data_IF_674195210819
#
_entry.id   IF_674195210819
#
_cell.length_a   1.000
_cell.length_b   1.000
_cell.length_c   1.000
_cell.angle_alpha   90.00
_cell.angle_beta   90.00
_cell.angle_gamma   90.00
#
_symmetry.space_group_name_H-M   'P 1'
#
loop_
_entity.id
_entity.type
_entity.pdbx_description
1 polymer ?
#
# COMPACT_ATOMS: atom_id res chain seq x y z
N UNK A 1 151.97 -67.07 17.26
CA UNK A 1 152.51 -66.15 16.92
C UNK A 1 151.99 -64.52 17.26
N UNK A 2 152.88 -64.09 18.06
CA UNK A 2 152.63 -62.42 17.96
C UNK A 2 152.86 -61.63 17.13
N UNK A 3 151.96 -60.86 15.90
CA UNK A 3 152.38 -59.03 15.90
C UNK A 3 151.41 -58.51 15.23
N UNK A 4 151.31 -57.49 15.95
CA UNK A 4 150.47 -56.32 14.74
C UNK A 4 149.04 -56.57 15.43
N UNK A 5 148.69 -55.02 15.39
CA UNK A 5 148.80 -53.63 15.44
C UNK A 5 148.41 -52.79 16.37
N UNK A 6 148.78 -51.86 17.92
CA UNK A 6 148.01 -51.08 18.23
C UNK A 6 148.14 -49.79 18.23
N UNK A 7 147.59 -49.39 16.62
CA UNK A 7 147.84 -48.32 15.99
C UNK A 7 146.44 -47.60 15.95
N UNK A 8 144.93 -48.54 16.41
CA UNK A 8 143.60 -48.36 16.39
C UNK A 8 143.23 -47.79 17.96
N UNK A 9 144.16 -47.63 18.62
CA UNK A 9 144.01 -47.04 20.36
C UNK A 9 144.33 -45.46 20.80
N UNK A 10 144.65 -45.34 19.35
CA UNK A 10 144.38 -43.29 19.53
C UNK A 10 143.08 -42.25 18.92
N UNK A 11 142.82 -43.57 18.17
CA UNK A 11 141.60 -43.03 17.90
C UNK A 11 140.07 -42.83 18.48
N UNK A 12 139.23 -41.96 18.91
CA UNK A 12 138.19 -41.51 19.12
C UNK A 12 136.93 -42.68 18.33
N UNK A 13 136.32 -43.86 19.17
CA UNK A 13 135.42 -45.02 18.55
C UNK A 13 134.22 -44.10 17.86
N UNK A 14 133.81 -43.62 16.82
CA UNK A 14 132.67 -43.18 16.38
C UNK A 14 131.66 -43.85 16.15
N UNK A 15 130.74 -43.77 17.52
CA UNK A 15 129.32 -45.05 17.73
C UNK A 15 128.40 -44.20 16.30
N UNK A 16 127.76 -44.85 15.91
CA UNK A 16 126.45 -44.64 15.16
C UNK A 16 124.92 -44.30 16.17
N UNK A 17 124.94 -42.23 16.36
CA UNK A 17 123.73 -42.54 17.13
C UNK A 17 122.36 -42.74 17.38
N UNK A 18 121.88 -43.45 16.32
CA UNK A 18 120.77 -44.37 15.98
C UNK A 18 120.43 -46.08 17.12
N UNK A 19 120.20 -45.74 18.03
CA UNK A 19 119.79 -46.91 19.35
C UNK A 19 118.76 -48.13 18.21
N UNK A 20 117.81 -47.59 17.72
CA UNK A 20 116.91 -48.08 16.60
C UNK A 20 116.84 -48.05 15.43
N UNK A 21 117.28 -49.44 14.90
CA UNK A 21 117.39 -49.91 13.44
C UNK A 21 115.75 -50.17 12.88
N UNK A 22 115.94 -48.59 11.94
CA UNK A 22 114.49 -48.40 11.08
C UNK A 22 114.35 -49.42 10.26
N UNK A 23 115.35 -50.60 9.87
CA UNK A 23 115.75 -51.22 8.48
C UNK A 23 115.03 -52.16 9.04
N UNK A 24 115.02 -52.78 10.13
CA UNK A 24 114.06 -53.51 10.47
C UNK A 24 112.71 -53.06 10.91
N UNK A 25 111.55 -53.79 10.46
CA UNK A 25 110.17 -53.42 10.69
C UNK A 25 109.84 -53.90 11.20
N UNK A 26 108.80 -53.74 12.94
CA UNK A 26 108.55 -54.39 13.73
C UNK A 26 107.81 -55.68 12.97
N UNK A 27 107.39 -56.80 13.63
CA UNK A 27 106.80 -58.04 13.04
C UNK A 27 105.39 -58.08 14.00
N UNK A 28 104.05 -57.54 13.18
CA UNK A 28 103.17 -57.34 13.96
C UNK A 28 101.69 -57.33 13.17
N UNK A 29 100.78 -57.53 13.16
CA UNK A 29 99.34 -57.34 12.66
C UNK A 29 98.75 -55.65 13.03
N UNK A 30 98.83 -54.96 11.57
CA UNK A 30 98.82 -53.74 11.94
C UNK A 30 96.90 -53.54 11.21
N UNK A 31 95.96 -53.38 11.84
CA UNK A 31 94.69 -52.86 11.54
C UNK A 31 94.91 -51.87 10.64
N UNK A 32 93.74 -51.48 9.36
CA UNK A 32 93.83 -51.21 8.38
C UNK A 32 92.86 -49.90 8.57
N UNK A 33 92.20 -49.54 9.66
CA UNK A 33 91.26 -48.09 9.65
C UNK A 33 91.23 -47.82 10.99
N UNK A 34 92.07 -47.08 11.49
CA UNK A 34 91.74 -45.64 12.77
C UNK A 34 90.60 -45.53 12.73
N UNK A 35 89.10 -45.62 12.58
CA UNK A 35 87.70 -44.64 13.15
C UNK A 35 88.30 -44.05 14.09
N UNK A 36 88.36 -42.55 14.21
CA UNK A 36 88.36 -42.56 15.51
C UNK A 36 86.70 -41.73 16.29
N UNK A 37 86.46 -42.07 17.30
CA UNK A 37 85.50 -41.68 18.22
C UNK A 37 84.70 -40.21 17.63
N UNK A 38 85.39 -39.39 17.41
CA UNK A 38 85.55 -38.23 16.59
C UNK A 38 84.64 -38.16 15.83
N UNK A 39 85.09 -38.85 14.74
CA UNK A 39 84.27 -39.73 13.67
C UNK A 39 82.53 -39.79 13.68
N UNK A 40 82.69 -40.97 15.11
CA UNK A 40 81.54 -41.76 15.21
C UNK A 40 80.30 -40.42 15.63
N UNK A 41 80.94 -39.11 15.96
CA UNK A 41 80.05 -38.17 16.75
C UNK A 41 80.19 -37.17 14.94
N UNK A 42 80.67 -37.00 14.74
CA UNK A 42 81.11 -35.81 13.61
C UNK A 42 79.99 -36.55 12.77
N UNK A 43 78.64 -36.27 12.74
CA UNK A 43 77.76 -37.00 11.32
C UNK A 43 77.93 -36.24 10.51
N UNK A 44 78.18 -36.19 9.06
CA UNK A 44 78.63 -35.32 7.93
C UNK A 44 76.82 -35.10 7.48
N UNK A 45 76.97 -33.69 6.85
CA UNK A 45 75.61 -33.30 6.32
C UNK A 45 75.11 -34.16 5.22
N UNK A 46 73.85 -34.65 6.08
CA UNK A 46 72.67 -35.73 4.92
C UNK A 46 72.78 -35.15 3.41
N UNK A 47 72.70 -35.57 2.33
CA UNK A 47 72.57 -34.97 1.24
C UNK A 47 70.55 -35.05 1.65
N UNK A 48 69.99 -33.78 0.43
CA UNK A 48 68.77 -32.99 0.80
C UNK A 48 68.17 -33.92 0.18
N UNK A 49 66.95 -34.37 0.69
CA UNK A 49 65.92 -34.79 -0.26
C UNK A 49 65.49 -34.25 -1.29
N UNK A 50 65.14 -34.90 -2.42
CA UNK A 50 64.70 -34.42 -3.72
C UNK A 50 63.42 -33.88 -3.44
N UNK A 51 63.52 -32.59 -3.81
CA UNK A 51 62.40 -31.59 -4.33
C UNK A 51 60.71 -32.46 -4.51
N UNK A 52 60.78 -33.00 -5.75
CA UNK A 52 59.66 -34.28 -6.01
C UNK A 52 59.21 -35.18 -4.98
N UNK A 53 60.24 -35.19 -3.70
CA UNK A 53 59.43 -36.35 -2.55
C UNK A 53 59.28 -35.48 -1.03
N UNK A 54 59.65 -34.37 -1.21
CA UNK A 54 59.32 -33.31 -0.10
C UNK A 54 57.93 -33.46 0.22
N UNK A 55 56.95 -33.74 -0.28
CA UNK A 55 55.52 -33.58 -0.30
C UNK A 55 55.09 -35.02 0.47
N UNK A 56 55.64 -36.10 0.00
CA UNK A 56 55.24 -37.35 0.63
C UNK A 56 56.18 -37.36 1.60
N UNK A 57 56.98 -37.28 2.06
CA UNK A 57 57.67 -36.94 3.60
C UNK A 57 56.86 -37.34 5.04
N UNK A 58 57.15 -37.94 5.89
CA UNK A 58 56.08 -38.17 7.09
C UNK A 58 56.67 -36.62 7.77
N UNK A 59 55.39 -36.20 8.26
CA UNK A 59 55.27 -34.75 8.86
C UNK A 59 56.33 -34.20 9.65
N UNK A 60 56.76 -35.44 10.82
CA UNK A 60 58.18 -34.58 11.60
C UNK A 60 59.40 -34.49 10.96
N UNK A 61 59.70 -34.48 9.90
CA UNK A 61 60.89 -34.19 8.74
C UNK A 61 60.48 -32.98 7.89
N UNK A 62 59.38 -32.18 8.21
CA UNK A 62 58.93 -31.11 7.77
C UNK A 62 59.69 -30.13 8.90
N UNK A 63 60.20 -28.26 8.02
CA UNK A 63 60.76 -27.45 9.01
C UNK A 63 59.83 -27.23 10.21
N UNK A 64 60.12 -26.70 10.73
CA UNK A 64 59.56 -26.16 12.44
C UNK A 64 59.09 -25.08 11.94
N UNK A 65 57.42 -24.87 12.31
CA UNK A 65 56.52 -23.88 11.78
C UNK A 65 56.26 -23.42 10.36
N UNK A 66 56.04 -24.43 9.82
CA UNK A 66 55.31 -24.65 8.43
C UNK A 66 54.81 -25.22 8.30
N UNK A 67 53.60 -24.82 7.37
CA UNK A 67 51.80 -24.70 7.32
C UNK A 67 51.88 -26.36 6.60
N UNK A 68 51.31 -27.98 7.37
CA UNK A 68 51.29 -28.76 7.19
C UNK A 68 49.97 -28.79 5.82
N UNK A 69 50.36 -28.87 4.27
CA UNK A 69 49.42 -29.22 3.38
C UNK A 69 49.33 -30.60 3.14
N UNK A 70 47.84 -31.28 2.73
CA UNK A 70 48.04 -32.01 2.18
C UNK A 70 48.63 -33.19 1.11
N UNK A 71 49.48 -34.26 1.06
CA UNK A 71 50.40 -34.24 -0.46
C UNK A 71 49.50 -34.26 -1.45
N UNK A 72 48.32 -34.51 -1.56
CA UNK A 72 47.69 -34.57 -2.70
C UNK A 72 47.24 -33.51 -3.50
N UNK A 73 47.01 -32.14 -2.20
CA UNK A 73 47.28 -30.56 -2.96
C UNK A 73 48.26 -29.45 -2.43
N UNK A 74 49.25 -30.40 -2.26
CA UNK A 74 50.68 -29.26 -1.87
C UNK A 74 50.95 -28.54 -3.14
N UNK A 75 50.89 -29.39 -4.20
CA UNK A 75 51.45 -28.59 -5.59
C UNK A 75 50.22 -27.96 -6.23
N UNK A 76 48.98 -27.75 -5.62
CA UNK A 76 48.31 -26.58 -5.97
C UNK A 76 48.53 -25.15 -5.54
N UNK A 77 48.39 -24.29 -6.51
CA UNK A 77 48.53 -22.90 -6.27
C UNK A 77 47.36 -22.79 -4.60
N UNK A 78 48.03 -21.68 -3.87
CA UNK A 78 47.28 -21.20 -2.90
C UNK A 78 46.29 -19.98 -3.50
N UNK A 79 44.85 -19.92 -2.61
CA UNK A 79 43.84 -19.12 -3.96
C UNK A 79 44.49 -17.88 -2.94
N UNK A 80 44.47 -16.71 -4.08
CA UNK A 80 44.85 -15.61 -3.21
C UNK A 80 43.28 -14.66 -3.17
N UNK A 81 44.01 -13.80 -2.62
CA UNK A 81 42.52 -12.98 -2.04
C UNK A 81 41.61 -12.73 -0.92
N UNK A 82 40.97 -11.93 -0.63
CA UNK A 82 40.21 -12.38 0.41
C UNK A 82 38.78 -13.22 0.82
N UNK A 83 38.79 -14.06 1.68
CA UNK A 83 38.31 -15.22 1.94
C UNK A 83 37.04 -14.63 2.68
N UNK A 84 35.65 -14.55 2.10
CA UNK A 84 34.47 -14.50 2.47
C UNK A 84 33.65 -13.50 1.49
N UNK A 85 32.22 -12.98 1.99
CA UNK A 85 31.22 -12.41 1.46
C UNK A 85 31.39 -11.24 1.05
N UNK A 86 31.61 -11.19 0.03
CA UNK A 86 32.11 -9.44 -0.71
C UNK A 86 30.80 -9.00 -0.90
N UNK A 87 29.93 -8.22 0.15
CA UNK A 87 29.09 -6.95 -0.85
C UNK A 87 29.21 -6.25 -1.73
N UNK A 88 29.11 -6.72 -2.73
CA UNK A 88 29.16 -5.42 -3.69
C UNK A 88 29.04 -4.16 -3.51
N UNK A 89 30.07 -2.91 -3.16
CA UNK A 89 29.20 -1.77 -3.08
C UNK A 89 29.31 -1.07 -4.24
N UNK A 90 28.33 -0.23 -4.23
CA UNK A 90 27.92 0.17 -5.49
C UNK A 90 27.12 -0.34 -6.87
N UNK A 91 26.59 -1.47 -6.52
CA UNK A 91 26.08 -2.06 -7.64
C UNK A 91 24.03 -1.20 -8.20
N UNK A 92 23.95 -0.59 -6.85
CA UNK A 92 22.33 0.20 -6.56
C UNK A 92 23.15 1.81 -6.37
N UNK A 93 23.18 2.50 -6.69
CA UNK A 93 23.59 3.92 -6.44
C UNK A 93 22.31 4.85 -6.03
N UNK A 94 22.46 5.09 -4.70
CA UNK A 94 21.37 6.04 -4.52
C UNK A 94 21.06 7.31 -5.14
N UNK A 95 21.76 7.89 -6.40
CA UNK A 95 21.65 8.42 -7.71
C UNK A 95 20.65 7.76 -8.96
N UNK A 96 21.05 6.40 -8.58
CA UNK A 96 20.38 5.92 -10.08
C UNK A 96 19.14 5.07 -9.03
N UNK A 97 18.05 5.34 -7.96
CA UNK A 97 17.19 5.11 -7.62
C UNK A 97 16.70 6.45 -7.27
N UNK A 98 17.40 7.76 -7.56
CA UNK A 98 16.40 9.25 -7.09
C UNK A 98 16.61 9.75 -8.87
N UNK A 99 16.93 8.86 -9.77
CA UNK A 99 17.17 9.56 -10.99
C UNK A 99 15.67 9.05 -11.89
N UNK A 100 14.57 9.94 -11.84
CA UNK A 100 13.22 9.70 -12.13
C UNK A 100 13.33 9.74 -13.73
N UNK A 101 13.76 10.83 -13.97
CA UNK A 101 13.76 11.07 -16.03
C UNK A 101 15.39 10.59 -16.52
N UNK A 102 15.19 10.34 -17.77
CA UNK A 102 16.17 10.32 -18.65
C UNK A 102 16.89 11.75 -18.69
N UNK A 103 18.41 11.24 -18.91
CA UNK A 103 19.47 12.45 -18.78
C UNK A 103 19.33 13.53 -20.01
N UNK A 104 18.88 12.77 -21.19
CA UNK A 104 18.84 12.64 -22.37
C UNK A 104 17.64 13.36 -22.77
N UNK A 105 17.84 14.71 -23.81
CA UNK A 105 16.50 15.38 -24.34
C UNK A 105 15.65 14.29 -25.21
N UNK A 106 16.12 13.80 -25.72
CA UNK A 106 15.70 12.66 -26.90
C UNK A 106 14.78 11.45 -25.80
N UNK A 107 15.57 11.11 -24.60
CA UNK A 107 14.65 10.31 -23.81
C UNK A 107 13.41 11.19 -23.11
N UNK A 108 13.31 12.09 -22.97
CA UNK A 108 12.33 12.83 -22.56
C UNK A 108 10.93 13.22 -23.49
N UNK A 109 11.85 13.03 -24.74
CA UNK A 109 10.88 13.23 -25.56
C UNK A 109 10.16 12.13 -26.25
N UNK A 110 10.89 11.36 -26.21
CA UNK A 110 10.52 10.07 -26.33
C UNK A 110 9.34 9.09 -25.28
N UNK A 111 9.62 9.64 -24.04
CA UNK A 111 8.79 10.06 -22.82
C UNK A 111 7.34 10.15 -23.10
N UNK A 112 7.61 11.43 -23.38
CA UNK A 112 6.31 12.23 -23.78
C UNK A 112 5.69 11.69 -25.05
N UNK A 113 5.76 11.25 -25.52
CA UNK A 113 5.29 10.64 -26.71
C UNK A 113 4.82 9.58 -26.32
N UNK A 114 5.71 8.45 -25.28
CA UNK A 114 4.63 7.25 -25.23
C UNK A 114 3.40 7.50 -23.99
N UNK A 115 3.42 8.95 -23.38
CA UNK A 115 2.36 9.27 -22.18
C UNK A 115 1.49 10.18 -23.52
N UNK A 116 1.43 10.17 -24.54
CA UNK A 116 0.37 10.75 -25.34
C UNK A 116 -0.69 10.24 -25.02
N UNK A 117 -0.72 8.80 -25.08
CA UNK A 117 -1.90 7.85 -24.55
C UNK A 117 -2.75 8.47 -23.70
N UNK A 118 -2.44 8.91 -22.40
CA UNK A 118 -2.92 9.67 -21.55
C UNK A 118 -4.25 10.73 -21.64
N UNK A 119 -5.30 10.24 -21.00
CA UNK A 119 -6.48 10.96 -21.18
C UNK A 119 -5.95 12.66 -20.55
N UNK A 120 -5.04 12.66 -19.60
CA UNK A 120 -4.45 13.72 -18.48
C UNK A 120 -3.76 14.20 -19.31
N UNK A 121 -2.78 13.99 -20.22
CA UNK A 121 -1.94 14.78 -21.05
C UNK A 121 -2.54 15.40 -21.85
N UNK A 122 -3.57 15.31 -23.01
CA UNK A 122 -4.35 15.45 -23.69
C UNK A 122 -5.19 16.92 -23.12
N UNK A 123 -5.93 16.17 -21.83
CA UNK A 123 -6.78 17.49 -21.11
C UNK A 123 -6.51 18.80 -20.63
N UNK A 124 -4.95 18.20 -19.98
CA UNK A 124 -4.48 19.00 -19.14
C UNK A 124 -2.88 19.68 -19.81
N UNK A 125 -2.85 19.85 -20.61
CA UNK A 125 -1.57 20.24 -21.49
C UNK A 125 -0.82 21.75 -20.77
N UNK A 126 0.41 21.63 -20.51
CA UNK A 126 0.90 23.04 -19.81
C UNK A 126 1.16 23.79 -20.35
N UNK A 127 0.63 25.02 -19.81
CA UNK A 127 0.30 26.00 -20.50
C UNK A 127 -0.56 26.67 -21.80
N UNK A 128 -1.52 25.08 -22.25
CA UNK A 128 -2.14 25.10 -23.33
C UNK A 128 -3.62 25.21 -22.42
N UNK A 129 -4.45 25.42 -23.40
CA UNK A 129 -5.93 24.62 -23.16
C UNK A 129 -6.31 23.63 -23.85
N UNK A 130 -7.08 22.72 -23.82
CA UNK A 130 -7.52 21.36 -24.09
C UNK A 130 -8.02 21.43 -26.04
N UNK A 131 -7.30 20.56 -26.28
CA UNK A 131 -7.32 20.46 -27.73
C UNK A 131 -8.91 19.62 -28.14
N UNK A 132 -9.52 20.07 -28.23
CA UNK A 132 -10.71 18.92 -28.61
C UNK A 132 -10.72 18.43 -30.20
N UNK A 133 -10.20 18.84 -30.61
CA UNK A 133 -9.68 17.89 -32.11
C UNK A 133 -10.90 18.16 -33.09
N UNK A 134 -11.30 19.60 -33.13
CA UNK A 134 -12.18 20.19 -34.34
C UNK A 134 -11.65 20.77 -35.46
N UNK A 135 -12.06 20.05 -36.83
CA UNK A 135 -11.56 20.64 -37.81
C UNK A 135 -11.80 22.13 -38.12
N UNK A 136 -11.39 23.39 -38.31
CA UNK A 136 -11.76 24.54 -38.43
C UNK A 136 -11.36 25.00 -39.69
N UNK A 137 -12.49 25.68 -40.17
CA UNK A 137 -12.40 26.16 -41.87
C UNK A 137 -10.88 26.90 -42.00
N UNK A 138 -10.43 26.62 -42.95
CA UNK A 138 -9.15 27.21 -43.38
C UNK A 138 -9.19 29.11 -43.22
N UNK A 139 -8.38 29.78 -42.69
CA UNK A 139 -8.20 30.73 -42.52
C UNK A 139 -8.94 31.62 -40.94
N UNK A 140 -9.94 30.57 -40.52
CA UNK A 140 -10.51 31.36 -39.52
C UNK A 140 -9.69 31.71 -38.44
N UNK A 141 -9.67 32.30 -37.30
CA UNK A 141 -8.87 33.01 -36.51
C UNK A 141 -7.41 32.99 -36.87
N UNK A 142 -6.85 33.13 -37.90
CA UNK A 142 -5.88 33.52 -38.56
C UNK A 142 -6.34 35.25 -39.50
N UNK A 143 -7.01 34.70 -40.57
CA UNK A 143 -7.40 35.26 -41.58
C UNK A 143 -8.50 36.38 -41.36
N UNK A 144 -9.62 35.36 -41.07
CA UNK A 144 -11.20 35.95 -40.70
C UNK A 144 -11.16 35.77 -38.98
N UNK A 145 -11.78 37.15 -38.29
CA UNK A 145 -12.00 36.73 -37.04
C UNK A 145 -12.96 36.25 -36.64
N UNK A 146 -12.84 35.71 -35.52
CA UNK A 146 -14.00 34.73 -34.75
C UNK A 146 -15.23 35.58 -35.03
N UNK A 147 -16.76 35.05 -34.96
CA UNK A 147 -17.76 35.62 -34.77
C UNK A 147 -18.44 36.30 -35.88
N UNK A 148 -19.49 36.91 -35.78
CA UNK A 148 -20.21 37.60 -37.12
C UNK A 148 -19.96 39.26 -37.56
N UNK A 149 -19.09 39.46 -38.48
CA UNK A 149 -18.87 40.78 -39.01
C UNK A 149 -20.23 41.53 -38.74
N UNK A 150 -20.72 42.25 -37.99
CA UNK A 150 -21.73 43.28 -38.43
C UNK A 150 -20.76 44.22 -38.81
N UNK A 151 -21.50 44.86 -40.04
CA UNK A 151 -20.28 45.68 -40.84
C UNK A 151 -21.08 46.93 -40.49
N UNK A 152 -21.14 47.25 -39.50
CA UNK A 152 -21.82 48.78 -38.47
C UNK A 152 -21.25 49.42 -39.01
N UNK A 153 -20.01 49.56 -38.91
CA UNK A 153 -18.63 51.08 -39.24
C UNK A 153 -19.26 51.17 -41.21
N UNK A 154 -19.69 50.55 -41.51
CA UNK A 154 -19.22 50.59 -43.06
C UNK A 154 -20.91 51.26 -43.48
N UNK A 155 -21.78 50.24 -42.63
CA UNK A 155 -23.00 51.10 -43.19
C UNK A 155 -23.36 52.39 -42.37
N UNK A 156 -22.74 52.86 -41.50
CA UNK A 156 -22.41 53.88 -40.85
C UNK A 156 -21.91 55.27 -41.83
N UNK A 157 -20.28 54.76 -42.53
CA UNK A 157 -19.97 55.60 -43.24
C UNK A 157 -21.13 55.25 -44.93
N UNK A 158 -21.89 54.79 -44.98
CA UNK A 158 -23.33 54.94 -45.93
C UNK A 158 -24.37 55.59 -45.90
N UNK A 159 -23.92 56.03 -44.53
CA UNK A 159 -25.49 56.96 -44.62
C UNK A 159 -26.61 57.14 -44.80
N UNK A 160 -27.17 54.95 -44.62
CA UNK A 160 -28.37 54.58 -45.23
C UNK A 160 -29.39 55.27 -44.60
N UNK A 161 -29.69 56.22 -43.21
CA UNK A 161 -30.45 56.44 -42.57
C UNK A 161 -31.08 58.21 -42.79
N UNK A 162 -30.09 58.87 -43.81
CA UNK A 162 -30.21 59.82 -44.59
C UNK A 162 -31.33 60.01 -45.54
N UNK A 163 -30.34 58.84 -46.38
CA UNK A 163 -31.80 58.08 -47.72
C UNK A 163 -32.90 57.82 -47.26
N UNK A 164 -33.10 57.08 -45.95
CA UNK A 164 -34.46 56.90 -46.01
C UNK A 164 -35.13 58.02 -45.13
N UNK A 165 -34.71 58.64 -44.04
CA UNK A 165 -35.51 59.80 -43.89
C UNK A 165 -35.84 60.93 -44.92
N UNK A 166 -34.98 60.98 -46.13
CA UNK A 166 -34.53 62.29 -46.88
C UNK A 166 -34.47 61.83 -48.48
N UNK A 167 -35.68 60.85 -49.15
CA UNK A 167 -35.59 60.48 -50.55
C UNK A 167 -35.73 61.58 -51.18
N UNK A 168 -34.37 61.79 -51.24
CA UNK A 168 -34.36 62.62 -53.35
C UNK A 168 -34.65 62.55 -54.14
N UNK A 169 -35.33 61.26 -54.57
CA UNK A 169 -36.13 60.92 -55.22
C UNK A 169 -37.27 60.19 -55.81
N UNK A 170 -38.03 60.86 -54.43
CA UNK A 170 -39.59 60.33 -54.60
C UNK A 170 -40.51 61.40 -55.86
N UNK A 171 -40.70 60.91 -56.68
CA UNK A 171 -41.67 61.44 -57.78
C UNK A 171 -42.62 62.07 -56.85
N UNK A 172 -43.05 63.34 -56.88
CA UNK A 172 -44.14 63.45 -56.22
C UNK A 172 -45.61 63.73 -57.06
N UNK A 173 -45.89 62.61 -56.77
CA UNK A 173 -47.05 61.77 -57.66
C UNK A 173 -48.61 62.66 -56.98
N UNK A 174 -48.40 63.61 -56.29
CA UNK A 174 -49.38 64.77 -55.79
C UNK A 174 -49.19 66.06 -56.97
N UNK A 175 -48.10 65.94 -57.46
CA UNK A 175 -48.47 66.99 -58.74
C UNK A 175 -49.27 66.11 -60.06
N UNK A 176 -50.04 65.23 -59.87
CA UNK A 176 -50.63 64.93 -61.22
C UNK A 176 -52.11 65.08 -60.81
N UNK A 177 -52.81 66.03 -61.88
CA UNK A 177 -54.60 66.43 -61.46
C UNK A 177 -55.56 64.99 -61.72
N UNK A 178 -54.87 64.01 -63.07
CA UNK A 178 -56.12 63.25 -63.23
C UNK A 178 -55.88 62.29 -61.80
N UNK A 179 -54.70 61.72 -61.28
CA UNK A 179 -54.26 61.19 -59.94
C UNK A 179 -55.27 61.59 -58.57
N UNK A 180 -54.79 62.94 -58.88
CA UNK A 180 -55.41 63.58 -57.26
C UNK A 180 -57.43 63.23 -57.24
N UNK A 181 -57.87 63.54 -58.66
CA UNK A 181 -59.01 63.31 -58.98
C UNK A 181 -59.69 62.07 -58.38
N UNK A 182 -59.12 61.02 -59.03
CA UNK A 182 -59.14 59.30 -57.89
C UNK A 182 -59.34 59.53 -57.00
N UNK A 183 -57.91 60.36 -56.44
CA UNK A 183 -57.86 59.74 -54.75
C UNK A 183 -59.35 60.61 -54.40
N UNK A 184 -59.35 62.14 -54.51
CA UNK A 184 -60.70 62.43 -54.20
C UNK A 184 -61.89 61.73 -54.23
N UNK A 185 -62.23 60.53 -54.93
CA UNK A 185 -63.57 60.34 -55.26
C UNK A 185 -63.25 58.70 -54.78
N UNK A 186 -62.21 58.04 -54.70
CA UNK A 186 -62.52 56.75 -53.93
C UNK A 186 -61.82 56.80 -52.48
N UNK A 187 -60.91 57.96 -51.97
CA UNK A 187 -60.61 57.72 -50.77
C UNK A 187 -61.35 59.16 -49.55
N UNK A 188 -61.83 59.99 -50.34
CA UNK A 188 -61.64 61.28 -49.97
C UNK A 188 -60.93 62.40 -50.02
N UNK A 189 -59.75 61.89 -50.15
CA UNK A 189 -58.41 62.70 -49.88
C UNK A 189 -58.61 64.07 -50.30
N UNK A 190 -59.00 64.59 -49.78
CA UNK A 190 -58.92 66.32 -50.58
C UNK A 190 -57.79 67.05 -49.58
N UNK A 191 -57.43 68.08 -50.52
CA UNK A 191 -56.51 69.02 -50.30
C UNK A 191 -56.90 69.94 -49.53
N UNK A 192 -55.47 70.79 -48.66
CA UNK A 192 -56.09 71.53 -47.88
C UNK A 192 -56.98 72.61 -48.16
N UNK A 193 -58.33 72.57 -48.08
CA UNK A 193 -59.03 74.12 -48.24
C UNK A 193 -59.73 73.67 -49.33
N UNK A 194 -60.13 72.91 -49.88
CA UNK A 194 -61.11 72.09 -51.25
C UNK A 194 -62.21 71.66 -50.01
N UNK A 195 -63.07 72.08 -51.02
CA UNK A 195 -64.92 71.41 -50.21
C UNK A 195 -65.03 70.23 -51.00
N UNK A 196 -65.68 69.48 -50.91
CA UNK A 196 -66.18 67.89 -50.94
C UNK A 196 -67.42 68.70 -51.67
N UNK A 197 -66.88 68.52 -53.16
CA UNK A 197 -68.10 68.39 -53.87
C UNK A 197 -68.77 67.34 -54.14
N UNK A 198 -70.37 67.16 -53.93
CA UNK A 198 -71.10 66.16 -54.02
C UNK A 198 -72.17 65.42 -55.24
N UNK A 199 -71.60 66.31 -56.48
CA UNK A 199 -72.11 66.16 -57.81
C UNK A 199 -73.56 66.24 -58.03
N UNK A 200 -74.19 67.05 -56.76
CA UNK A 200 -75.60 67.27 -56.58
C UNK A 200 -76.08 68.66 -57.98
N UNK A 201 -77.30 67.75 -58.58
CA UNK A 201 -78.12 68.14 -59.53
C UNK A 201 -78.62 69.50 -58.98
N UNK A 202 -78.24 70.31 -58.70
CA UNK A 202 -79.00 71.60 -58.12
C UNK A 202 -79.77 71.75 -58.64
N UNK A 203 -80.19 72.01 -60.10
CA UNK A 203 -80.89 72.54 -60.91
C UNK A 203 -82.43 71.65 -60.64
N UNK A 204 -82.21 70.61 -59.98
CA UNK A 204 -83.78 69.84 -59.77
C UNK A 204 -83.99 70.72 -58.43
N UNK A 205 -83.81 70.73 -57.81
CA UNK A 205 -83.74 70.98 -56.41
C UNK A 205 -84.42 72.21 -56.17
N UNK A 206 -84.19 73.29 -57.18
CA UNK A 206 -84.67 74.92 -57.23
C UNK A 206 -84.48 75.79 -56.47
N UNK A 207 -82.72 75.58 -56.29
CA UNK A 207 -81.91 75.86 -54.91
C UNK A 207 -80.74 76.35 -55.50
N UNK A 208 -80.37 77.70 -55.42
CA UNK A 208 -79.13 77.99 -55.36
C UNK A 208 -78.22 77.69 -54.33
N UNK A 209 -76.56 76.75 -54.18
CA UNK A 209 -75.34 76.64 -53.19
C UNK A 209 -75.33 77.57 -52.37
N UNK A 210 -75.10 78.99 -52.71
CA UNK A 210 -74.71 80.26 -52.34
C UNK A 210 -75.01 80.86 -51.53
N UNK A 211 -76.59 80.48 -52.07
CA UNK A 211 -77.50 81.85 -51.57
C UNK A 211 -78.57 81.33 -50.95
N UNK A 212 -79.33 80.24 -50.66
CA UNK A 212 -80.51 79.73 -49.90
C UNK A 212 -79.90 79.49 -48.26
N UNK A 213 -81.05 79.62 -47.67
CA UNK A 213 -80.72 79.75 -45.55
C UNK A 213 -81.58 78.14 -45.49
N UNK A 214 -80.61 77.14 -45.22
CA UNK A 214 -81.07 76.31 -45.02
C UNK A 214 -81.14 75.70 -43.89
N UNK A 215 -82.20 74.75 -43.77
CA UNK A 215 -82.85 74.18 -42.27
C UNK A 215 -84.20 75.13 -42.16
N UNK A 216 -85.04 73.57 -41.15
CA UNK A 216 -86.48 73.91 -40.49
C UNK A 216 -86.24 74.14 -39.43
N UNK A 217 -87.31 75.43 -39.11
CA UNK A 217 -87.74 76.29 -37.94
C UNK A 217 -88.56 75.91 -37.34
N UNK A 218 -88.40 75.38 -35.78
CA UNK A 218 -89.37 74.83 -34.88
C UNK A 218 -90.03 75.75 -33.95
N UNK A 219 -91.19 75.81 -33.93
CA UNK A 219 -91.94 76.81 -32.65
C UNK A 219 -92.11 75.64 -31.24
N UNK A 220 -91.69 76.66 -30.27
CA UNK A 220 -91.23 76.03 -28.51
C UNK A 220 -92.51 74.98 -27.93
N UNK A 221 -92.46 74.16 -27.79
CA UNK A 221 -93.65 73.63 -27.27
C UNK A 221 -93.32 71.76 -26.60
N UNK A 222 -93.51 72.20 -25.41
CA UNK A 222 -93.52 70.58 -24.52
C UNK A 222 -92.06 69.90 -24.63
N UNK A 223 -91.42 70.33 -23.34
CA UNK A 223 -89.55 69.48 -23.11
C UNK A 223 -90.01 69.50 -21.71
N UNK A 224 -89.77 68.73 -21.10
CA UNK A 224 -89.67 68.05 -19.63
C UNK A 224 -88.74 68.87 -18.92
N UNK A 225 -89.48 69.54 -17.37
CA UNK A 225 -88.44 70.18 -16.84
C UNK A 225 -87.43 69.68 -16.00
N UNK A 226 -85.87 70.56 -16.23
CA UNK A 226 -84.79 70.07 -15.71
C UNK A 226 -84.77 70.03 -14.53
N UNK A 227 -85.62 69.73 -13.23
CA UNK A 227 -85.90 69.25 -12.58
C UNK A 227 -86.00 67.29 -12.33
N UNK A 228 -86.83 66.93 -13.29
CA UNK A 228 -87.26 65.51 -13.79
C UNK A 228 -85.93 64.93 -14.21
N UNK A 229 -84.90 65.67 -14.64
CA UNK A 229 -83.68 65.04 -14.72
C UNK A 229 -82.61 64.92 -14.01
N UNK A 230 -82.55 65.95 -13.30
CA UNK A 230 -81.55 66.01 -11.84
C UNK A 230 -82.28 65.31 -10.52
N UNK A 231 -83.51 64.44 -10.39
CA UNK A 231 -83.57 63.94 -9.03
C UNK A 231 -84.49 62.75 -9.79
N UNK A 232 -84.35 61.53 -10.67
CA UNK A 232 -84.75 60.49 -11.14
C UNK A 232 -85.86 60.00 -9.95
N UNK A 233 -84.97 60.05 -8.26
CA UNK A 233 -85.32 59.17 -7.58
C UNK A 233 -86.65 59.58 -7.01
N UNK A 234 -87.23 60.72 -7.59
CA UNK A 234 -88.68 61.48 -6.87
C UNK A 234 -89.64 60.92 -7.89
N UNK A 235 -89.38 60.32 -8.94
CA UNK A 235 -90.60 59.94 -10.18
C UNK A 235 -90.87 58.59 -9.90
N UNK A 236 -92.15 58.72 -9.55
CA UNK A 236 -92.83 57.35 -9.37
C UNK A 236 -92.42 56.02 -10.19
N UNK A 237 -93.20 56.64 -11.30
CA UNK A 237 -92.65 55.96 -13.12
C UNK A 237 -91.31 55.05 -13.24
N UNK A 238 -90.02 56.00 -12.74
CA UNK A 238 -88.83 55.75 -12.23
C UNK A 238 -88.28 54.88 -11.55
N UNK A 239 -89.04 54.85 -10.42
CA UNK A 239 -88.91 54.41 -9.02
C UNK A 239 -88.76 52.74 -8.87
N UNK A 240 -89.95 52.50 -10.48
CA UNK A 240 -90.45 50.82 -10.74
C UNK A 240 -89.27 50.40 -11.48
N UNK A 241 -88.14 50.70 -11.96
CA UNK A 241 -87.22 50.40 -12.77
C UNK A 241 -85.85 49.97 -12.05
N UNK A 242 -85.62 50.32 -10.84
CA UNK A 242 -84.64 50.28 -10.33
C UNK A 242 -84.35 48.84 -9.47
N UNK A 243 -83.21 48.41 -10.50
CA UNK A 243 -83.07 46.84 -10.48
C UNK A 243 -84.04 45.70 -10.38
N UNK A 244 -83.95 44.63 -11.04
CA UNK A 244 -84.58 43.80 -10.78
C UNK A 244 -84.61 43.13 -9.17
N UNK A 245 -85.34 42.56 -8.64
CA UNK A 245 -84.53 42.05 -7.15
C UNK A 245 -84.18 40.57 -7.26
N UNK A 246 -84.51 39.86 -9.10
CA UNK A 246 -83.74 38.80 -9.53
C UNK A 246 -83.02 38.69 -10.32
N UNK A 247 -81.50 38.47 -10.09
CA UNK A 247 -81.08 38.85 -11.45
C UNK A 247 -80.26 37.34 -11.85
N UNK A 248 -79.61 36.91 -12.83
CA UNK A 248 -79.10 35.75 -13.23
C UNK A 248 -78.19 35.74 -13.00
N UNK A 249 -77.68 34.53 -12.06
CA UNK A 249 -76.52 33.90 -11.35
C UNK A 249 -75.10 34.44 -12.03
N UNK A 250 -75.27 34.38 -13.48
CA UNK A 250 -74.12 34.60 -14.48
C UNK A 250 -73.92 35.96 -14.05
N UNK A 251 -74.57 37.27 -14.32
CA UNK A 251 -74.53 38.16 -13.83
C UNK A 251 -74.22 39.08 -12.81
N UNK A 252 -74.52 38.57 -11.32
CA UNK A 252 -74.02 38.43 -10.39
C UNK A 252 -73.08 38.06 -10.14
N UNK A 253 -72.41 37.21 -10.53
CA UNK A 253 -70.32 36.25 -10.93
C UNK A 253 -70.09 37.96 -11.21
N UNK A 254 -70.11 38.13 -12.23
CA UNK A 254 -69.38 38.81 -13.51
C UNK A 254 -69.65 40.15 -12.81
N UNK A 255 -70.56 40.84 -12.20
CA UNK A 255 -70.49 42.10 -11.32
C UNK A 255 -69.92 41.81 -9.89
N UNK A 256 -69.76 40.55 -8.88
CA UNK A 256 -68.78 40.30 -8.23
C UNK A 256 -67.28 40.40 -8.33
N UNK A 257 -66.89 39.98 -9.38
CA UNK A 257 -65.76 39.91 -9.95
C UNK A 257 -64.69 41.21 -10.66
N UNK A 258 -66.13 41.88 -11.42
CA UNK A 258 -65.72 43.29 -12.11
C UNK A 258 -66.11 44.27 -11.43
N UNK A 259 -66.77 44.16 -9.97
CA UNK A 259 -67.09 45.62 -9.66
C UNK A 259 -66.14 45.92 -8.10
N UNK A 260 -65.74 46.49 -7.97
CA UNK A 260 -64.84 47.67 -6.61
C UNK A 260 -65.36 47.83 -5.80
N UNK A 261 -65.50 46.96 -4.30
CA UNK A 261 -66.45 47.15 -3.40
C UNK A 261 -65.27 48.06 -2.53
N UNK A 262 -65.95 49.53 -2.24
CA UNK A 262 -65.49 50.12 -1.57
C UNK A 262 -65.00 49.41 0.41
N UNK A 263 -63.08 49.62 0.63
CA UNK A 263 -62.97 48.63 1.81
C UNK A 263 -62.35 47.32 1.61
N UNK A 264 -62.92 46.36 0.13
CA UNK A 264 -62.65 44.77 0.19
C UNK A 264 -61.18 45.06 -0.86
N UNK A 265 -60.54 44.27 -1.04
CA UNK A 265 -59.59 43.87 -2.00
C UNK A 265 -60.54 43.61 -3.23
N UNK A 266 -60.08 43.60 -4.39
CA UNK A 266 -60.53 42.97 -5.05
C UNK A 266 -60.46 41.14 -5.41
N UNK A 267 -61.82 40.88 -5.96
CA UNK A 267 -62.00 39.40 -6.00
C UNK A 267 -61.35 38.94 -7.62
N UNK A 268 -59.93 38.27 -7.22
CA UNK A 268 -59.56 37.17 -7.97
C UNK A 268 -59.46 36.52 -8.60
N UNK A 269 -60.48 35.39 -8.03
CA UNK A 269 -60.85 33.91 -8.56
C UNK A 269 -60.99 33.13 -7.25
N UNK A 270 -60.88 31.75 -7.69
CA UNK A 270 -61.05 31.09 -6.48
C UNK A 270 -59.47 30.18 -6.53
N UNK A 271 -58.78 30.58 -5.08
CA UNK A 271 -58.06 29.61 -4.91
C UNK A 271 -58.03 28.29 -3.94
N UNK A 272 -57.37 27.50 -4.34
CA UNK A 272 -57.80 26.25 -3.25
C UNK A 272 -58.06 26.58 -2.08
N UNK A 273 -59.58 25.45 -1.75
CA UNK A 273 -59.80 25.63 -0.27
C UNK A 273 -58.92 25.82 0.94
N UNK A 274 -57.88 26.79 1.27
CA UNK A 274 -57.18 26.54 2.47
C UNK A 274 -58.07 26.95 3.87
N UNK A 275 -57.25 26.44 4.81
CA UNK A 275 -58.03 26.31 6.08
C UNK A 275 -57.99 28.05 6.47
N UNK A 276 -58.73 28.95 6.89
CA UNK A 276 -58.68 30.09 7.43
C UNK A 276 -57.37 30.12 8.48
N UNK A 277 -56.72 29.43 8.99
CA UNK A 277 -55.66 29.94 9.65
C UNK A 277 -53.96 29.55 8.92
N UNK A 278 -54.44 29.31 7.18
CA UNK A 278 -53.49 28.82 6.71
C UNK A 278 -52.60 30.37 6.59
N UNK A 279 -51.35 30.59 6.34
CA UNK A 279 -50.30 31.54 6.53
C UNK A 279 -49.53 31.61 5.24
N UNK A 280 -50.10 32.48 4.17
CA UNK A 280 -49.27 32.45 2.84
C UNK A 280 -48.12 32.77 2.68
N UNK A 281 -47.44 32.05 1.73
CA UNK A 281 -45.79 32.36 1.77
C UNK A 281 -45.18 30.98 1.06
N UNK A 282 -44.14 30.66 1.43
CA UNK A 282 -42.86 29.69 1.08
C UNK A 282 -42.44 29.58 2.35
N UNK A 283 -42.63 28.41 3.19
CA UNK A 283 -41.85 28.25 4.87
C UNK A 283 -40.84 28.13 3.83
N UNK A 284 -39.48 28.91 5.14
CA UNK A 284 -37.95 28.42 4.80
C UNK A 284 -37.78 27.29 5.00
N UNK A 285 -37.85 26.32 5.72
CA UNK A 285 -37.72 24.72 6.10
C UNK A 285 -39.40 24.19 4.93
N UNK A 286 -38.78 23.21 4.57
CA UNK A 286 -39.52 22.48 3.84
C UNK A 286 -39.88 21.23 4.49
N UNK A 287 -38.35 20.55 4.89
CA UNK A 287 -38.46 19.25 5.91
C UNK A 287 -37.55 19.59 6.76
N UNK A 288 -37.90 18.80 8.20
CA UNK A 288 -36.78 18.71 8.98
C UNK A 288 -35.16 18.25 9.17
N UNK A 289 -34.39 19.57 8.89
CA UNK A 289 -33.47 19.32 9.11
C UNK A 289 -32.85 18.75 10.10
N UNK A 290 -31.46 18.48 10.26
CA UNK A 290 -31.05 17.74 11.07
C UNK A 290 -30.36 19.08 12.01
N UNK A 291 -30.49 19.40 13.33
CA UNK A 291 -29.90 20.39 13.56
C UNK A 291 -28.35 20.18 13.71
N UNK A 292 -27.91 21.29 14.07
CA UNK A 292 -26.31 21.56 14.61
C UNK A 292 -25.86 20.33 15.27
N UNK A 293 -26.24 20.42 16.82
CA UNK A 293 -26.26 19.57 17.86
C UNK A 293 -26.04 17.78 17.11
N UNK A 294 -27.28 17.33 16.22
CA UNK A 294 -27.23 16.60 15.73
C UNK A 294 -25.93 16.16 14.64
N UNK A 295 -25.63 16.98 13.94
CA UNK A 295 -24.71 16.53 12.99
C UNK A 295 -23.19 17.01 13.66
N UNK A 296 -23.16 17.33 14.66
CA UNK A 296 -21.69 17.12 15.66
C UNK A 296 -21.67 16.05 15.97
N UNK A 297 -22.98 15.40 16.56
CA UNK A 297 -22.73 13.90 16.87
C UNK A 297 -22.58 13.24 15.65
N UNK A 298 -22.98 13.48 15.02
CA UNK A 298 -23.63 12.14 14.11
C UNK A 298 -24.52 10.67 14.09
N UNK A 299 -24.56 10.62 13.18
CA UNK A 299 -25.48 8.89 13.31
C UNK A 299 -24.39 7.50 13.15
N UNK A 300 -23.54 7.84 13.90
CA UNK A 300 -22.66 6.33 13.82
C UNK A 300 -23.22 5.43 14.57
N UNK A 301 -23.17 4.01 14.01
CA UNK A 301 -23.57 2.85 14.46
C UNK A 301 -22.65 2.25 15.47
N UNK A 302 -22.74 1.42 16.66
CA UNK A 302 -21.68 1.18 17.72
C UNK A 302 -20.68 0.38 17.18
N UNK A 303 -20.62 -0.30 15.80
CA UNK A 303 -19.26 -0.66 15.37
C UNK A 303 -18.07 0.40 15.13
N UNK A 304 -18.78 1.68 14.47
CA UNK A 304 -18.10 2.87 14.24
C UNK A 304 -17.30 3.58 15.18
N UNK A 305 -18.55 3.73 16.58
CA UNK A 305 -18.01 4.02 17.73
C UNK A 305 -17.17 3.51 18.16
N UNK A 306 -16.72 2.10 18.24
CA UNK A 306 -15.37 1.22 18.63
C UNK A 306 -14.18 1.72 18.43
N UNK A 307 -13.53 1.71 18.96
CA UNK A 307 -11.84 1.75 18.45
C UNK A 307 -11.42 1.41 17.79
N UNK A 308 -10.45 1.70 16.93
CA UNK A 308 -9.68 0.90 15.70
C UNK A 308 -9.56 -0.65 16.33
N UNK A 309 -9.22 -1.54 15.43
CA UNK A 309 -9.20 -2.80 16.37
C UNK A 309 -7.72 -3.39 16.24
N UNK A 310 -6.49 -2.54 15.42
CA UNK A 310 -5.19 -2.64 15.98
C UNK A 310 -4.35 -1.87 16.22
N UNK A 311 -5.50 -0.95 17.21
CA UNK A 311 -4.87 -0.42 18.47
C UNK A 311 -4.27 -1.23 19.65
N UNK A 312 -2.71 -1.13 19.96
CA UNK A 312 -2.61 -1.95 20.96
C UNK A 312 -1.85 -3.74 20.53
N UNK A 313 -2.37 -3.90 19.39
CA UNK A 313 -1.58 -5.04 18.70
C UNK A 313 -1.72 -5.16 17.51
N UNK A 314 -0.75 -5.91 16.60
CA UNK A 314 -0.38 -6.00 15.42
C UNK A 314 -1.44 -7.20 14.90
N UNK A 315 -2.79 -6.86 13.87
CA UNK A 315 -3.53 -7.59 13.38
C UNK A 315 -2.83 -8.03 11.57
N UNK A 316 -1.77 -7.56 11.87
CA UNK A 316 -1.16 -7.60 10.43
C UNK A 316 -0.63 -9.61 10.47
N UNK A 317 -0.97 -9.96 9.12
CA UNK A 317 -0.88 -11.82 9.46
C UNK A 317 0.37 -12.11 9.32
N UNK A 318 0.76 -13.33 9.96
CA UNK A 318 1.98 -13.52 10.33
C UNK A 318 2.93 -12.67 11.84
N UNK A 319 2.33 -11.96 12.35
CA UNK A 319 2.42 -10.81 13.15
C UNK A 319 1.92 -10.54 14.43
N UNK A 320 0.60 -11.57 14.38
CA UNK A 320 -0.46 -11.49 15.08
C UNK A 320 -0.24 -11.97 16.50
N UNK A 321 0.01 -11.29 17.70
CA UNK A 321 0.08 -11.97 18.73
C UNK A 321 -1.35 -12.45 19.52
N UNK A 322 -1.52 -13.86 18.75
CA UNK A 322 -2.41 -14.26 18.96
C UNK A 322 -2.18 -15.76 19.11
N UNK A 323 -1.76 -16.38 20.46
CA UNK A 323 -1.34 -17.81 21.06
C UNK A 323 -2.44 -18.45 22.15
N UNK A 324 -2.61 -19.54 21.49
CA UNK A 324 -3.83 -20.09 22.72
C UNK A 324 -4.08 -21.24 23.35
N UNK A 325 -2.37 -21.51 23.32
CA UNK A 325 -1.45 -22.88 23.68
C UNK A 325 -0.56 -22.29 24.82
N UNK A 326 -0.50 -21.36 25.77
CA UNK A 326 0.43 -20.96 26.51
C UNK A 326 2.06 -21.69 26.81
N UNK A 327 2.30 -21.78 25.32
CA UNK A 327 3.38 -22.83 25.05
C UNK A 327 4.48 -21.74 25.10
N UNK A 328 5.39 -21.95 25.56
CA UNK A 328 6.95 -20.94 25.59
C UNK A 328 7.77 -21.25 23.59
N UNK A 329 7.79 -20.14 23.32
CA UNK A 329 8.22 -19.94 22.12
C UNK A 329 9.68 -19.90 21.86
N UNK A 330 10.13 -21.59 21.48
CA UNK A 330 12.10 -21.29 21.68
C UNK A 330 12.20 -22.73 21.17
N UNK A 331 13.69 -22.83 21.60
CA UNK A 331 14.17 -24.24 21.59
C UNK A 331 14.90 -24.07 23.16
N UNK A 332 14.34 -25.16 23.75
CA UNK A 332 14.60 -25.00 25.07
C UNK A 332 16.42 -25.94 25.12
N UNK A 333 17.19 -25.87 25.99
CA UNK A 333 18.79 -26.04 26.18
C UNK A 333 18.24 -27.76 26.65
N UNK A 334 17.67 -28.20 26.95
CA UNK A 334 17.88 -29.64 27.28
C UNK A 334 16.75 -29.98 25.85
N UNK A 335 16.77 -31.14 25.45
CA UNK A 335 16.00 -31.32 23.78
C UNK A 335 15.35 -32.31 24.26
N UNK A 336 14.51 -32.68 25.41
CA UNK A 336 13.14 -33.73 25.75
C UNK A 336 12.14 -33.71 24.61
N UNK A 337 12.14 -32.33 23.71
CA UNK A 337 10.80 -32.14 22.97
C UNK A 337 11.14 -33.16 21.35
N UNK A 338 12.50 -33.68 21.41
CA UNK A 338 12.93 -34.64 20.22
C UNK A 338 13.08 -36.10 20.94
N UNK A 339 12.53 -37.00 19.90
CA UNK A 339 13.02 -38.73 19.72
C UNK A 339 14.42 -38.47 19.98
N UNK A 340 14.98 -39.28 20.99
CA UNK A 340 16.47 -39.61 21.12
C UNK A 340 17.05 -40.61 19.76
N UNK A 341 18.21 -40.16 18.97
CA UNK A 341 18.22 -40.53 17.53
C UNK A 341 19.18 -42.15 17.32
N UNK A 342 18.33 -43.17 17.28
CA UNK A 342 18.78 -44.51 17.36
C UNK A 342 20.73 -44.53 17.29
N UNK A 343 21.13 -43.73 16.88
CA UNK A 343 22.60 -43.88 16.83
C UNK A 343 23.14 -42.32 17.19
N UNK A 344 23.99 -42.26 18.14
CA UNK A 344 24.71 -40.94 18.69
C UNK A 344 25.61 -40.76 17.39
N UNK A 345 25.30 -39.63 17.01
CA UNK A 345 26.87 -38.68 16.47
C UNK A 345 27.73 -38.89 17.04
N UNK A 346 29.16 -38.86 17.03
CA UNK A 346 29.90 -38.60 17.42
C UNK A 346 30.27 -37.19 17.74
N UNK A 347 30.35 -36.09 16.98
CA UNK A 347 30.16 -34.56 17.29
C UNK A 347 28.87 -34.06 17.79
N UNK A 348 27.99 -35.03 17.85
CA UNK A 348 26.47 -34.65 19.02
C UNK A 348 26.55 -33.54 19.75
N UNK A 349 26.61 -32.10 19.89
CA UNK A 349 26.89 -31.30 20.70
C UNK A 349 25.41 -30.67 21.85
N UNK A 350 24.40 -31.43 21.37
CA UNK A 350 22.93 -31.59 21.63
C UNK A 350 22.68 -32.70 23.01
N UNK A 351 22.15 -32.18 24.14
CA UNK A 351 21.88 -32.68 25.31
C UNK A 351 20.24 -33.16 25.21
N UNK A 352 19.73 -34.54 25.33
CA UNK A 352 18.49 -35.02 25.19
C UNK A 352 17.99 -35.29 26.41
N UNK A 353 18.40 -35.19 27.58
CA UNK A 353 17.70 -35.15 29.03
C UNK A 353 18.10 -36.54 29.84
N UNK A 354 18.73 -37.09 28.83
CA UNK A 354 19.07 -38.99 29.65
C UNK A 354 20.60 -38.52 30.02
N UNK A 355 21.17 -37.71 29.86
CA UNK A 355 23.00 -37.45 30.25
C UNK A 355 22.66 -37.68 31.51
N UNK A 356 24.00 -37.91 32.06
CA UNK A 356 24.15 -38.29 33.93
C UNK A 356 24.63 -36.78 34.14
N UNK A 357 24.43 -36.47 35.50
CA UNK A 357 24.97 -35.39 36.14
C UNK A 357 26.63 -35.33 36.32
N UNK A 358 26.86 -34.11 36.45
CA UNK A 358 28.27 -33.93 36.56
C UNK A 358 28.63 -34.74 37.97
N UNK A 359 27.84 -35.29 38.98
CA UNK A 359 28.49 -35.46 40.78
C UNK A 359 28.08 -37.44 40.16
N UNK A 360 27.67 -37.56 39.12
CA UNK A 360 27.45 -39.40 39.23
C UNK A 360 28.58 -39.76 38.10
N UNK A 361 29.13 -38.70 37.33
CA UNK A 361 29.93 -38.53 36.34
C UNK A 361 31.67 -38.80 37.41
N UNK A 362 31.64 -37.98 38.29
CA UNK A 362 33.06 -38.04 39.29
C UNK A 362 32.67 -39.28 40.14
N UNK A 363 31.48 -39.86 40.83
CA UNK A 363 31.41 -40.75 40.85
C UNK A 363 30.32 -42.02 40.70
N UNK A 364 30.89 -42.87 39.53
CA UNK A 364 29.95 -43.73 38.75
C UNK A 364 29.66 -44.50 39.55
N UNK A 365 28.23 -45.48 39.83
CA UNK A 365 27.96 -46.73 40.62
C UNK A 365 28.35 -47.91 39.53
N UNK A 366 28.90 -49.12 40.29
CA UNK A 366 29.68 -50.15 39.85
C UNK A 366 28.97 -50.31 38.82
N UNK A 367 28.12 -50.59 38.02
CA UNK A 367 27.38 -50.85 37.07
C UNK A 367 27.89 -50.26 35.92
N UNK A 368 28.30 -49.24 35.75
CA UNK A 368 28.64 -48.51 34.65
C UNK A 368 30.49 -49.28 34.18
N UNK A 369 30.81 -50.57 34.79
CA UNK A 369 32.08 -51.07 34.55
C UNK A 369 31.56 -52.25 33.67
N UNK A 370 30.68 -52.45 33.94
CA UNK A 370 30.08 -53.79 33.04
C UNK A 370 29.03 -53.06 31.65
N UNK A 371 29.02 -52.31 31.56
CA UNK A 371 28.40 -51.23 30.51
C UNK A 371 26.95 -50.45 30.60
N UNK A 372 26.65 -50.95 32.01
CA UNK A 372 25.08 -50.67 32.09
C UNK A 372 25.41 -49.36 32.49
N UNK A 373 24.07 -48.13 31.10
CA UNK A 373 23.89 -47.13 31.65
C UNK A 373 22.90 -46.71 32.92
N UNK A 374 22.95 -45.11 33.31
CA UNK A 374 21.99 -44.43 34.19
C UNK A 374 20.57 -45.33 33.63
N UNK A 375 20.25 -44.73 32.47
CA UNK A 375 19.06 -45.04 31.46
C UNK A 375 18.54 -45.97 31.49
N UNK A 376 19.54 -47.34 31.39
CA UNK A 376 18.92 -48.72 31.73
C UNK A 376 17.84 -49.00 33.34
N UNK A 377 18.80 -48.20 34.34
CA UNK A 377 18.11 -48.44 35.52
C UNK A 377 16.65 -47.78 35.82
N UNK A 378 16.87 -46.51 34.76
CA UNK A 378 15.53 -45.38 35.26
C UNK A 378 14.50 -45.97 34.33
N UNK A 379 14.76 -46.72 33.16
CA UNK A 379 13.75 -47.25 32.11
C UNK A 379 12.42 -47.95 32.63
N UNK A 380 10.86 -47.36 32.53
CA UNK A 380 9.99 -48.16 33.21
C UNK A 380 10.03 -49.44 32.87
N UNK A 381 9.34 -50.02 33.36
CA UNK A 381 9.43 -51.92 32.94
C UNK A 381 8.02 -52.55 33.52
N UNK A 382 7.81 -53.20 32.87
CA UNK A 382 6.23 -54.14 33.11
C UNK A 382 6.95 -55.03 34.77
N UNK A 383 5.40 -54.94 35.36
CA UNK A 383 6.00 -56.46 36.41
C UNK A 383 6.87 -57.62 36.00
N UNK A 384 6.08 -57.41 35.21
CA UNK A 384 6.30 -59.61 34.35
C UNK A 384 7.85 -58.85 34.30
N UNK A 385 8.21 -58.01 33.39
CA UNK A 385 9.72 -58.26 32.88
C UNK A 385 10.81 -57.93 34.29
N UNK A 386 10.13 -57.38 35.03
CA UNK A 386 10.84 -56.72 36.31
C UNK A 386 11.01 -58.08 37.42
N UNK A 387 10.00 -59.20 37.50
CA UNK A 387 10.05 -60.83 37.69
C UNK A 387 11.18 -61.44 36.97
N UNK A 388 11.26 -61.40 35.85
CA UNK A 388 12.04 -62.43 35.06
C UNK A 388 13.25 -61.67 35.73
N UNK A 389 13.80 -60.64 35.52
CA UNK A 389 14.80 -60.12 35.48
C UNK A 389 15.12 -60.59 37.15
N UNK A 390 14.82 -60.11 37.96
CA UNK A 390 14.88 -60.50 39.58
C UNK A 390 15.13 -61.99 39.47
N UNK A 391 14.44 -62.76 39.10
CA UNK A 391 14.53 -64.49 38.98
C UNK A 391 15.95 -64.71 38.54
N UNK A 392 16.56 -64.46 36.91
CA UNK A 392 17.77 -64.19 36.69
C UNK A 392 18.78 -63.66 37.40
N UNK A 393 18.44 -62.77 38.02
CA UNK A 393 19.45 -62.74 38.98
C UNK A 393 19.52 -63.00 40.54
N UNK A 394 19.12 -64.22 40.52
CA UNK A 394 18.96 -65.12 41.75
C UNK A 394 18.28 -64.02 43.22
N UNK A 395 17.20 -62.92 42.66
CA UNK A 395 17.01 -62.48 43.55
C UNK A 395 15.23 -62.78 43.31
N UNK A 396 14.75 -63.66 43.42
CA UNK A 396 13.54 -64.50 43.20
C UNK A 396 12.71 -63.88 44.49
N UNK A 397 11.57 -63.36 44.17
CA UNK A 397 10.85 -62.81 45.99
C UNK A 397 9.24 -63.85 45.60
N UNK A 398 8.69 -64.05 46.66
CA UNK A 398 7.14 -64.69 46.23
C UNK A 398 6.38 -63.49 45.62
N UNK A 399 5.51 -63.69 45.14
CA UNK A 399 4.17 -63.03 43.77
C UNK A 399 3.46 -62.03 45.48
N UNK A 400 3.10 -62.58 46.54
CA UNK A 400 2.82 -61.37 47.71
C UNK A 400 3.93 -60.54 48.14
N UNK A 401 4.97 -60.99 48.46
CA UNK A 401 6.02 -59.59 48.90
C UNK A 401 6.61 -58.83 47.25
N UNK A 402 6.61 -59.39 46.31
CA UNK A 402 7.15 -58.89 45.24
C UNK A 402 5.85 -57.43 44.95
N UNK A 403 4.61 -57.88 44.76
CA UNK A 403 3.50 -56.83 45.20
C UNK A 403 3.63 -55.99 46.25
N UNK A 404 4.08 -56.02 47.71
CA UNK A 404 4.15 -55.74 48.81
C UNK A 404 5.36 -54.29 48.47
N UNK A 405 6.59 -54.87 47.31
CA UNK A 405 7.78 -54.22 47.52
C UNK A 405 7.27 -52.85 45.83
N UNK A 406 6.70 -53.52 45.00
CA UNK A 406 5.96 -52.80 43.99
C UNK A 406 5.27 -51.67 44.70
N UNK A 407 4.32 -51.80 45.79
CA UNK A 407 3.54 -50.38 46.06
C UNK A 407 4.79 -49.81 47.18
N UNK A 408 5.93 -50.04 47.38
CA UNK A 408 6.59 -48.86 47.86
C UNK A 408 7.82 -48.37 46.60
N UNK A 409 7.69 -49.42 46.17
CA UNK A 409 8.35 -48.20 44.77
C UNK A 409 7.31 -47.61 44.44
N UNK A 410 7.59 -46.00 44.38
CA UNK A 410 6.44 -45.32 43.56
C UNK A 410 6.30 -45.49 41.89
N UNK A 411 5.53 -46.14 41.72
CA UNK A 411 5.33 -47.31 40.53
C UNK A 411 4.27 -45.96 39.67
N UNK A 412 4.58 -45.50 38.49
CA UNK A 412 3.80 -44.81 37.58
C UNK A 412 2.44 -45.60 37.22
N UNK A 413 2.02 -45.07 36.83
CA UNK A 413 0.45 -45.85 36.27
C UNK A 413 0.30 -44.99 34.83
N UNK A 414 0.19 -45.87 33.82
CA UNK A 414 -0.14 -45.21 32.46
C UNK A 414 -1.39 -44.89 32.07
N UNK A 415 -1.60 -44.30 31.20
CA UNK A 415 -2.68 -44.08 30.56
C UNK A 415 -3.97 -45.15 30.40
N UNK A 416 -3.42 -46.31 30.01
CA UNK A 416 -4.33 -47.39 30.39
C UNK A 416 -4.10 -48.31 31.58
N UNK A 417 -4.36 -47.77 32.75
CA UNK A 417 -3.99 -47.89 34.28
C UNK A 417 -2.61 -49.14 34.03
N UNK A 418 -2.22 -49.47 33.40
CA UNK A 418 -0.63 -50.57 33.23
C UNK A 418 -0.09 -49.70 34.41
N UNK A 419 0.80 -51.02 35.32
CA UNK A 419 1.77 -50.07 36.48
C UNK A 419 2.95 -50.77 35.62
N UNK A 420 3.60 -49.42 35.84
CA UNK A 420 5.21 -49.27 35.68
C UNK A 420 5.96 -48.75 36.77
N UNK A 421 7.40 -49.34 36.40
CA UNK A 421 8.04 -49.57 37.99
C UNK A 421 9.63 -49.34 37.37
N UNK A 422 10.39 -48.59 37.93
CA UNK A 422 11.96 -48.25 37.18
C UNK A 422 12.87 -49.00 37.91
N UNK A 423 13.85 -50.10 37.45
CA UNK A 423 14.72 -50.89 38.05
C UNK A 423 15.21 -50.34 39.60
N UNK A 424 15.46 -48.84 39.41
CA UNK A 424 16.28 -48.03 41.02
C UNK A 424 15.22 -48.16 41.92
N UNK A 425 13.90 -47.74 41.88
CA UNK A 425 13.02 -47.38 42.54
C UNK A 425 12.22 -48.87 42.88
N UNK A 426 12.20 -50.15 41.87
CA UNK A 426 11.86 -51.03 42.67
C UNK A 426 12.78 -51.54 43.92
N UNK A 427 14.23 -51.30 43.16
CA UNK A 427 15.18 -51.77 44.41
C UNK A 427 15.54 -50.82 46.06
N UNK A 428 15.20 -49.78 45.41
CA UNK A 428 15.09 -49.19 46.82
C UNK A 428 13.49 -49.14 47.48
N UNK A 429 12.40 -49.15 46.84
CA UNK A 429 11.57 -49.56 47.87
C UNK A 429 11.61 -51.34 48.42
N UNK A 430 12.59 -51.93 47.76
CA UNK A 430 13.21 -53.66 48.39
C UNK A 430 13.62 -53.08 49.15
N UNK A 431 14.66 -52.32 49.09
CA UNK A 431 15.85 -52.10 50.67
C UNK A 431 14.91 -51.41 51.53
N UNK A 432 14.05 -50.55 51.07
CA UNK A 432 12.82 -50.21 52.70
C UNK A 432 12.24 -51.41 53.01
N UNK A 433 11.57 -52.01 51.98
CA UNK A 433 11.00 -53.52 52.73
C UNK A 433 11.48 -54.45 53.89
N UNK A 434 12.82 -54.14 53.10
CA UNK A 434 13.69 -55.49 54.11
C UNK A 434 14.58 -54.96 55.13
N UNK A 435 14.32 -54.00 55.29
CA UNK A 435 14.46 -52.70 56.53
C UNK A 435 13.60 -52.97 57.72
N UNK A 436 12.16 -52.65 56.75
CA UNK A 436 10.60 -52.83 57.69
C UNK A 436 10.89 -54.15 58.56
N UNK A 437 10.97 -55.45 57.37
CA UNK A 437 11.10 -56.89 58.15
C UNK A 437 11.91 -56.66 58.95
N UNK A 438 13.52 -56.86 58.76
CA UNK A 438 14.67 -56.55 60.03
C UNK A 438 14.11 -55.49 61.12
N UNK A 439 13.24 -54.86 61.00
CA UNK A 439 12.92 -54.12 62.28
C UNK A 439 13.60 -52.65 62.68
N UNK A 440 14.16 -52.83 61.47
CA UNK A 440 15.45 -51.36 61.49
C UNK A 440 14.78 -50.36 60.99
N UNK A 441 13.45 -49.88 60.78
CA UNK A 441 12.94 -48.36 60.03
C UNK A 441 13.10 -47.19 61.40
#
# INVERSE_FOLDING_TARGET
>A
MFSSSLYSSLGRTEYQSTETLKQMRPAGFNSSVVETAKDALTWQERPPTPEVQKPFQHYARQPAGSIMRHFGTARDAVRDGPFGCKARAGQESAAECLAAYPGSEIGRWQLQQREQVYASTHKEPLGGTISRGYHMPAGLGTEVPFGRPLHVKEQESQNSTHTIIFPQQAADDEANPPVHSMYVSSHGSFAPGEQRKRDYDWSKANIDPKQHRFRRVDSKGGHSSMKQILQPDLDDSAAASKQAAVVSRVYDRHKATLGDELGKPRLLGASARLPPDHVFGRASVKEEEPCVGELMRGCYSAEEQAPDPDLGKSLRQGWRNSDASGRTFGVPSVRNDIPLPPTRSVASTKNYGNEPSAGQLLAPPKCVDLGVKEEHLLELRSPDDLQQLLAAAGLALQQQEFEQVLQLAEAVRDEQQQLWCSLDAFMAGRRRWLQQQAGLA
#
